data_IF_107091560665
#
_entry.id   IF_107091560665
#
_cell.length_a   1.000
_cell.length_b   1.000
_cell.length_c   1.000
_cell.angle_alpha   90.00
_cell.angle_beta   90.00
_cell.angle_gamma   90.00
#
_symmetry.space_group_name_H-M   'P 1'
#
loop_
_entity.id
_entity.type
_entity.pdbx_description
1 polymer ?
#
# COMPACT_ATOMS: atom_id res chain seq x y z
N UNK A 1 -29.76 -60.60 18.81
CA UNK A 1 -29.16 -59.59 18.73
C UNK A 1 -27.77 -58.80 19.32
N UNK A 2 -26.78 -59.75 18.24
CA UNK A 2 -25.63 -59.57 17.99
C UNK A 2 -24.64 -58.13 17.05
N UNK A 3 -26.03 -58.34 16.44
CA UNK A 3 -25.82 -57.52 14.58
C UNK A 3 -26.02 -55.86 15.15
N UNK A 4 -26.72 -55.59 16.28
CA UNK A 4 -26.90 -53.91 15.96
C UNK A 4 -26.20 -53.22 16.84
N UNK A 5 -25.06 -54.11 17.83
CA UNK A 5 -23.69 -53.57 18.95
C UNK A 5 -22.99 -52.82 18.20
N UNK A 6 -22.52 -53.72 16.70
CA UNK A 6 -21.26 -53.24 15.74
C UNK A 6 -22.04 -52.35 14.95
N UNK A 7 -22.87 -51.79 14.40
CA UNK A 7 -23.22 -50.42 13.99
C UNK A 7 -23.28 -49.07 14.54
N UNK A 8 -23.50 -49.22 16.13
CA UNK A 8 -23.78 -48.24 16.92
C UNK A 8 -21.95 -47.64 17.14
N UNK A 9 -20.83 -48.62 17.20
CA UNK A 9 -19.65 -48.35 17.40
C UNK A 9 -18.68 -47.94 16.24
N UNK A 10 -19.41 -48.30 14.83
CA UNK A 10 -18.99 -47.59 13.76
C UNK A 10 -19.34 -45.81 13.25
N UNK A 11 -20.48 -45.37 13.77
CA UNK A 11 -21.43 -44.38 14.00
C UNK A 11 -20.99 -43.48 14.85
N UNK A 12 -20.24 -44.06 15.91
CA UNK A 12 -19.20 -42.73 16.79
C UNK A 12 -18.10 -42.69 17.01
N UNK A 13 -17.10 -43.85 15.47
CA UNK A 13 -15.86 -43.06 15.21
C UNK A 13 -16.18 -42.29 14.16
N UNK A 14 -16.87 -42.15 13.33
CA UNK A 14 -16.84 -41.00 12.69
C UNK A 14 -17.14 -39.81 12.94
N UNK A 15 -17.55 -39.62 13.95
CA UNK A 15 -17.77 -37.66 14.03
C UNK A 15 -16.35 -37.00 14.96
N UNK A 16 -16.01 -37.98 15.54
CA UNK A 16 -14.31 -37.55 16.00
C UNK A 16 -13.74 -36.84 15.18
N UNK A 17 -13.55 -37.05 13.77
CA UNK A 17 -12.52 -36.26 12.57
C UNK A 17 -12.94 -34.95 12.13
N UNK A 18 -14.28 -34.67 12.46
CA UNK A 18 -14.85 -33.12 12.01
C UNK A 18 -14.26 -32.18 13.18
N UNK A 19 -13.82 -32.30 14.45
CA UNK A 19 -13.13 -31.31 15.52
C UNK A 19 -12.42 -30.92 15.49
N UNK A 20 -11.37 -31.36 14.89
CA UNK A 20 -9.91 -30.57 15.03
C UNK A 20 -9.58 -29.39 14.51
N UNK A 21 -10.36 -29.41 13.02
CA UNK A 21 -10.06 -28.03 12.48
C UNK A 21 -10.44 -26.34 13.67
N UNK A 22 -11.60 -26.56 14.19
CA UNK A 22 -12.37 -26.04 15.17
C UNK A 22 -11.63 -25.26 16.28
N UNK A 23 -10.95 -26.19 16.67
CA UNK A 23 -9.74 -26.26 17.70
C UNK A 23 -8.68 -25.60 17.67
N UNK A 24 -8.29 -25.42 16.65
CA UNK A 24 -7.12 -24.79 16.46
C UNK A 24 -7.56 -23.60 15.85
N UNK A 25 -8.59 -22.89 15.29
CA UNK A 25 -8.70 -21.44 15.17
C UNK A 25 -9.38 -20.77 16.24
N UNK A 26 -10.06 -21.93 16.95
CA UNK A 26 -10.11 -21.15 18.42
C UNK A 26 -9.12 -20.94 19.42
N UNK A 27 -8.05 -21.36 19.10
CA UNK A 27 -6.52 -20.88 20.37
C UNK A 27 -6.13 -19.87 19.56
N UNK A 28 -5.97 -19.78 18.25
CA UNK A 28 -5.17 -18.75 17.64
C UNK A 28 -5.59 -17.48 17.80
N UNK A 29 -7.25 -17.29 18.00
CA UNK A 29 -7.82 -16.38 18.38
C UNK A 29 -7.75 -15.84 19.51
N UNK A 30 -7.24 -16.89 20.48
CA UNK A 30 -6.91 -16.59 21.92
C UNK A 30 -6.06 -15.72 22.25
N UNK A 31 -5.04 -16.42 21.41
CA UNK A 31 -3.44 -16.10 21.27
C UNK A 31 -2.90 -15.08 20.76
N UNK A 32 -3.70 -14.80 19.89
CA UNK A 32 -3.76 -13.50 19.38
C UNK A 32 -4.92 -12.75 18.80
N UNK A 33 -5.33 -11.99 19.42
CA UNK A 33 -6.95 -11.18 19.62
C UNK A 33 -6.68 -10.18 18.06
N UNK A 34 -5.52 -9.91 17.41
CA UNK A 34 -5.51 -9.19 15.81
C UNK A 34 -5.76 -10.30 14.83
N UNK A 35 -6.29 -11.73 15.26
CA UNK A 35 -5.94 -12.35 13.97
C UNK A 35 -7.72 -13.01 13.48
N UNK A 36 -7.74 -12.22 12.20
CA UNK A 36 -9.06 -12.54 11.56
C UNK A 36 -9.54 -13.28 10.94
N UNK A 37 -10.86 -14.21 12.28
CA UNK A 37 -11.70 -14.89 11.99
C UNK A 37 -12.53 -14.74 11.40
N UNK A 38 -12.34 -15.55 9.89
CA UNK A 38 -13.70 -15.36 9.20
C UNK A 38 -13.34 -16.69 8.53
N UNK A 39 -14.38 -17.08 7.01
CA UNK A 39 -13.74 -17.32 5.73
C UNK A 39 -12.74 -16.53 5.34
N UNK A 40 -12.10 -16.82 4.46
CA UNK A 40 -10.66 -15.79 3.82
C UNK A 40 -11.50 -14.56 2.88
N UNK A 41 -12.10 -13.71 3.64
CA UNK A 41 -12.34 -12.40 2.39
C UNK A 41 -11.06 -11.84 2.70
N UNK A 42 -10.41 -11.80 1.51
CA UNK A 42 -9.12 -11.21 0.81
C UNK A 42 -9.28 -9.70 1.31
N UNK A 43 -8.99 -9.12 2.71
CA UNK A 43 -9.26 -7.81 2.62
C UNK A 43 -7.48 -7.12 1.74
N UNK A 44 -8.61 -6.17 1.38
CA UNK A 44 -7.04 -5.04 0.20
C UNK A 44 -6.12 -4.66 1.51
N UNK A 45 -4.87 -4.21 1.05
CA UNK A 45 -4.58 -3.65 1.59
C UNK A 45 -4.48 -2.39 1.54
N UNK A 46 -4.53 -1.76 3.45
CA UNK A 46 -4.21 -0.22 3.13
C UNK A 46 -2.87 -0.23 3.45
N UNK A 47 -2.74 1.34 2.40
CA UNK A 47 -1.44 2.57 2.66
C UNK A 47 -1.56 3.52 3.33
N UNK A 48 -1.16 3.83 4.08
CA UNK A 48 -0.92 5.24 4.46
C UNK A 48 0.78 5.93 4.44
N UNK A 49 0.61 7.39 4.28
CA UNK A 49 1.83 7.85 4.10
C UNK A 49 1.95 8.71 5.15
N UNK A 50 2.71 8.88 5.61
CA UNK A 50 3.55 10.38 6.72
C UNK A 50 4.35 11.38 5.87
N UNK A 51 3.88 12.00 5.60
CA UNK A 51 4.73 13.00 4.46
C UNK A 51 5.26 14.11 5.14
N UNK A 52 6.59 14.54 5.04
CA UNK A 52 7.19 15.34 5.73
C UNK A 52 8.09 16.71 4.11
N UNK A 53 7.42 17.46 4.81
CA UNK A 53 8.01 18.42 3.76
C UNK A 53 9.39 19.07 4.39
N UNK A 54 10.75 19.28 3.96
CA UNK A 54 11.48 19.90 4.44
C UNK A 54 11.74 21.72 4.67
N UNK A 55 12.12 22.24 5.61
CA UNK A 55 11.69 23.49 5.71
C UNK A 55 12.18 24.50 4.46
N UNK A 56 13.39 23.54 3.62
CA UNK A 56 14.23 24.15 2.33
C UNK A 56 13.41 23.49 1.16
N UNK A 57 12.59 22.76 1.12
CA UNK A 57 11.94 21.86 -0.20
C UNK A 57 11.75 22.82 -0.86
N UNK A 58 11.85 22.06 -2.08
CA UNK A 58 11.42 22.88 -3.69
C UNK A 58 11.88 24.57 -3.76
N UNK A 59 12.97 25.12 -3.71
CA UNK A 59 13.67 26.30 -3.47
C UNK A 59 13.16 26.83 -5.46
N UNK A 60 12.37 27.89 -5.20
CA UNK A 60 12.77 28.48 -6.32
C UNK A 60 14.19 29.79 -6.50
N UNK A 61 13.56 29.96 -7.24
CA UNK A 61 15.45 31.17 -7.82
C UNK A 61 15.73 31.91 -6.88
N UNK A 62 14.88 32.62 -6.22
CA UNK A 62 15.41 33.61 -4.97
C UNK A 62 16.14 32.56 -3.95
N UNK A 63 15.83 31.58 -3.99
CA UNK A 63 16.39 30.55 -2.85
C UNK A 63 15.08 30.41 -1.78
N UNK A 64 14.32 31.08 -1.71
CA UNK A 64 12.80 30.78 -0.85
C UNK A 64 12.01 29.05 -1.05
N UNK A 65 11.85 28.55 -0.31
CA UNK A 65 11.05 27.05 -0.34
C UNK A 65 9.49 27.38 -0.60
N UNK A 66 9.39 26.58 -1.33
CA UNK A 66 7.99 26.52 -1.87
C UNK A 66 7.44 25.17 -1.91
N UNK A 67 5.93 25.30 -2.04
CA UNK A 67 5.06 23.67 -1.38
C UNK A 67 5.23 22.69 -2.92
N UNK A 68 5.07 21.74 -2.90
CA UNK A 68 5.07 20.32 -3.32
C UNK A 68 3.98 19.78 -3.80
N UNK A 69 3.24 19.53 -5.05
CA UNK A 69 2.39 19.13 -5.13
C UNK A 69 2.61 17.39 -5.50
N UNK A 70 2.14 16.16 -4.48
CA UNK A 70 2.29 14.97 -4.35
C UNK A 70 1.20 14.54 -5.17
N UNK A 71 1.29 13.59 -6.38
CA UNK A 71 0.44 12.05 -6.86
C UNK A 71 1.01 11.10 -6.44
N UNK A 72 0.02 10.25 -5.38
CA UNK A 72 0.25 8.99 -5.57
C UNK A 72 -0.46 8.16 -6.36
N UNK A 73 0.30 7.01 -6.74
CA UNK A 73 -0.32 6.15 -7.49
C UNK A 73 -0.30 4.89 -7.03
N UNK A 74 -0.85 4.24 -7.59
CA UNK A 74 -1.05 2.48 -7.23
C UNK A 74 -0.76 1.70 -8.36
N UNK A 75 0.12 1.07 -8.17
CA UNK A 75 0.84 0.10 -9.74
C UNK A 75 0.87 -0.87 -9.77
N UNK A 76 1.03 -1.81 -10.74
CA UNK A 76 0.81 -3.17 -11.42
C UNK A 76 2.74 -3.21 -11.28
N UNK A 77 3.37 -2.31 -11.97
CA UNK A 77 4.85 -1.81 -12.47
C UNK A 77 5.12 -0.68 -12.49
N UNK A 78 6.15 -0.10 -12.38
CA UNK A 78 7.01 0.70 -12.35
C UNK A 78 7.56 1.33 -13.38
N UNK A 79 7.94 0.92 -13.92
CA UNK A 79 8.69 0.53 -15.22
C UNK A 79 8.47 1.68 -16.07
N UNK A 80 7.12 2.08 -16.36
CA UNK A 80 6.41 3.15 -17.02
C UNK A 80 7.28 4.71 -16.51
N UNK A 81 6.28 4.35 -14.84
CA UNK A 81 6.51 5.90 -14.31
C UNK A 81 8.29 6.09 -14.68
N UNK A 82 8.68 5.23 -14.81
CA UNK A 82 10.97 5.66 -14.53
C UNK A 82 10.76 6.00 -16.09
N UNK A 83 10.34 5.33 -17.43
CA UNK A 83 11.19 5.32 -18.61
C UNK A 83 9.85 7.11 -19.27
N UNK A 84 9.11 7.59 -18.57
CA UNK A 84 9.01 8.54 -19.07
C UNK A 84 8.70 10.12 -18.66
N UNK A 85 8.97 11.14 -19.48
CA UNK A 85 9.15 12.48 -18.18
C UNK A 85 7.95 12.70 -17.65
N UNK A 86 8.31 14.01 -16.97
CA UNK A 86 7.34 14.69 -15.94
C UNK A 86 6.03 14.81 -16.90
N UNK A 87 5.83 15.57 -17.91
CA UNK A 87 4.65 16.25 -18.68
C UNK A 87 4.04 15.66 -19.39
N UNK A 88 4.38 14.03 -20.06
CA UNK A 88 3.97 13.11 -20.37
C UNK A 88 3.22 11.95 -19.34
N UNK A 89 3.19 12.14 -17.93
CA UNK A 89 2.85 11.38 -16.64
C UNK A 89 1.92 11.96 -16.14
N UNK A 90 2.27 13.62 -16.37
CA UNK A 90 0.95 14.24 -15.85
C UNK A 90 -0.02 14.71 -16.80
N UNK A 91 -0.18 15.09 -18.06
CA UNK A 91 -1.12 15.35 -19.07
C UNK A 91 -1.75 14.60 -19.74
N UNK A 92 -1.18 13.02 -19.55
CA UNK A 92 -1.64 12.15 -20.28
C UNK A 92 -1.47 10.61 -19.74
N UNK A 93 -1.51 10.95 -18.20
CA UNK A 93 -1.25 9.19 -17.29
C UNK A 93 -2.02 7.99 -17.85
N UNK A 94 -3.47 8.01 -18.14
CA UNK A 94 -3.82 7.27 -18.23
C UNK A 94 -3.27 5.87 -19.52
N UNK A 95 -3.23 7.21 -20.23
CA UNK A 95 -2.39 7.09 -21.80
C UNK A 95 -1.06 6.26 -21.49
N UNK A 96 -0.54 7.00 -20.90
CA UNK A 96 1.38 6.62 -20.60
C UNK A 96 1.16 5.46 -19.80
N UNK A 97 0.90 5.14 -18.88
CA UNK A 97 1.03 4.51 -17.66
C UNK A 97 -0.36 2.74 -18.15
N UNK A 98 -0.97 3.18 -18.80
CA UNK A 98 -2.12 2.41 -19.75
C UNK A 98 -2.21 1.00 -18.35
N UNK A 99 -2.00 -0.31 -18.84
CA UNK A 99 -2.54 -1.51 -18.31
C UNK A 99 -1.83 -1.40 -16.66
N UNK A 100 -0.62 -0.58 -16.48
CA UNK A 100 0.49 -0.94 -15.18
C UNK A 100 -0.26 0.49 -14.02
N UNK A 101 -0.98 1.15 -14.36
CA UNK A 101 -2.08 1.89 -13.35
C UNK A 101 -3.23 1.13 -13.11
N UNK A 102 -3.15 1.43 -11.77
CA UNK A 102 -4.16 0.76 -11.12
C UNK A 102 -5.31 1.45 -10.55
N UNK A 103 -5.03 2.38 -9.96
CA UNK A 103 -5.56 3.43 -9.70
C UNK A 103 -4.52 5.16 -9.32
N UNK A 104 -5.07 5.62 -9.32
CA UNK A 104 -4.73 6.90 -8.92
C UNK A 104 -5.23 7.21 -7.65
N UNK A 105 -4.65 7.07 -6.80
CA UNK A 105 -5.03 7.95 -5.53
C UNK A 105 -5.26 9.26 -4.74
N UNK A 106 -4.92 10.05 -5.84
CA UNK A 106 -5.07 11.83 -5.36
C UNK A 106 -3.90 12.24 -5.91
N UNK A 107 -4.08 13.41 -5.57
CA UNK A 107 -3.01 14.81 -5.49
C UNK A 107 -3.14 15.50 -4.36
N UNK A 108 -1.78 15.67 -3.84
CA UNK A 108 -2.21 16.70 -2.68
C UNK A 108 -1.31 17.91 -2.58
N UNK A 109 -1.33 19.15 -2.31
CA UNK A 109 -0.08 20.26 -1.71
C UNK A 109 0.69 19.89 -0.80
N UNK A 110 1.60 20.10 -0.66
CA UNK A 110 2.20 19.81 0.91
C UNK A 110 3.01 20.96 1.02
N UNK A 111 3.21 21.85 1.87
CA UNK A 111 3.58 23.28 2.25
C UNK A 111 5.07 23.35 2.58
N UNK A 112 5.94 23.42 2.64
CA UNK A 112 7.61 23.63 3.55
C UNK A 112 7.42 23.74 5.22
N UNK A 113 8.22 23.16 5.93
CA UNK A 113 8.37 22.60 7.34
C UNK A 113 7.02 22.20 7.94
N UNK A 114 5.79 21.24 6.88
CA UNK A 114 4.92 20.41 7.70
C UNK A 114 5.10 19.16 7.39
N UNK A 115 4.16 18.75 8.38
CA UNK A 115 4.02 16.95 8.25
C UNK A 115 2.51 17.35 8.22
N UNK A 116 2.15 15.36 6.98
CA UNK A 116 0.40 15.31 7.12
C UNK A 116 0.05 13.79 6.75
N UNK A 117 -0.10 13.02 7.55
CA UNK A 117 -0.83 11.76 6.69
C UNK A 117 -1.72 11.81 5.29
N UNK A 118 -1.81 11.13 4.39
CA UNK A 118 -2.05 10.66 3.23
C UNK A 118 -2.30 9.38 3.82
N UNK A 119 -4.17 9.07 2.98
CA UNK A 119 -4.70 7.89 2.83
C UNK A 119 -5.66 7.55 4.19
N UNK A 120 -5.97 6.69 4.95
CA UNK A 120 -5.57 4.88 4.07
C UNK A 120 -6.05 5.11 2.85
N UNK A 121 -4.84 4.51 1.80
CA UNK A 121 -5.54 4.23 0.55
C UNK A 121 -6.20 2.61 0.84
N UNK A 122 -6.92 2.25 0.20
CA UNK A 122 -7.23 0.55 0.13
C UNK A 122 -6.86 0.63 -1.74
N UNK A 123 -5.47 -0.50 -1.03
CA UNK A 123 -5.10 -0.62 -2.80
C UNK A 123 -6.09 -1.69 -3.72
N UNK A 124 -6.44 -1.44 -4.93
CA UNK A 124 -6.76 -2.56 -6.17
C UNK A 124 -6.30 -3.59 -6.42
N UNK A 125 -7.01 -4.69 -6.40
CA UNK A 125 -6.00 -6.08 -6.51
C UNK A 125 -4.56 -6.23 -7.84
N UNK A 126 -4.27 -6.84 -7.98
CA UNK A 126 -2.26 -6.97 -9.12
C UNK A 126 -1.90 -5.47 -8.51
N UNK A 127 -1.87 -4.81 -7.46
CA UNK A 127 -1.38 -3.76 -7.37
C UNK A 127 0.09 -4.20 -6.45
N UNK A 128 1.63 -3.74 -7.20
CA UNK A 128 2.45 -4.43 -6.24
C UNK A 128 3.21 -3.15 -5.92
N UNK A 129 2.88 -1.64 -6.29
CA UNK A 129 4.26 -1.07 -6.10
C UNK A 129 3.19 0.58 -5.72
N UNK A 130 3.64 1.39 -5.29
CA UNK A 130 2.76 2.40 -4.93
C UNK A 130 4.16 3.32 -5.43
N UNK A 131 3.63 4.48 -6.24
CA UNK A 131 4.60 5.30 -6.21
C UNK A 131 4.32 6.89 -6.16
N UNK A 132 5.63 7.49 -5.96
CA UNK A 132 5.20 8.96 -5.63
C UNK A 132 5.80 10.38 -7.20
N UNK A 133 4.85 11.25 -7.50
CA UNK A 133 5.42 11.76 -8.48
C UNK A 133 5.45 13.68 -7.92
N UNK A 134 6.42 13.93 -7.64
CA UNK A 134 6.77 15.29 -7.31
C UNK A 134 6.40 16.14 -7.95
N UNK A 135 6.13 17.43 -7.84
CA UNK A 135 6.30 18.55 -8.83
C UNK A 135 6.86 19.80 -8.33
N UNK A 136 8.27 18.96 -8.44
CA UNK A 136 9.49 20.43 -8.41
C UNK A 136 9.73 21.78 -9.60
N UNK A 137 10.05 22.70 -9.01
CA UNK A 137 10.04 24.04 -9.68
C UNK A 137 11.18 23.44 -10.67
N UNK A 138 12.21 22.65 -10.48
CA UNK A 138 14.17 22.80 -11.27
C UNK A 138 13.70 20.50 -11.61
N UNK A 139 12.66 20.25 -12.44
CA UNK A 139 12.18 19.04 -12.72
C UNK A 139 13.77 18.35 -13.59
N UNK A 140 15.04 19.41 -13.84
CA UNK A 140 16.54 18.43 -14.39
C UNK A 140 16.79 18.29 -13.61
N UNK A 141 17.10 19.43 -12.43
CA UNK A 141 17.92 18.37 -11.16
C UNK A 141 17.30 17.69 -10.22
N UNK A 142 16.27 17.53 -9.68
CA UNK A 142 14.84 16.80 -9.00
C UNK A 142 15.23 15.70 -9.36
N UNK A 143 15.04 14.37 -8.23
CA UNK A 143 14.39 13.54 -8.61
C UNK A 143 13.08 13.38 -8.03
N UNK A 144 12.45 13.76 -8.93
CA UNK A 144 10.76 13.78 -8.88
C UNK A 144 10.03 12.73 -8.38
N UNK A 145 10.47 11.25 -8.71
CA UNK A 145 9.36 10.02 -8.63
C UNK A 145 10.69 9.25 -7.58
N UNK A 146 9.40 8.78 -7.14
CA UNK A 146 10.28 7.23 -6.19
C UNK A 146 8.85 6.14 -6.43
N UNK A 147 9.11 5.06 -5.90
CA UNK A 147 8.48 3.98 -5.64
C UNK A 147 8.27 3.15 -4.62
N UNK A 148 8.07 2.24 -3.82
CA UNK A 148 8.17 1.01 -3.24
C UNK A 148 7.47 -0.28 -3.98
N UNK A 149 7.66 -0.91 -3.13
CA UNK A 149 7.01 -2.64 -3.55
C UNK A 149 5.90 -2.72 -2.43
N UNK A 150 5.09 -3.00 -2.82
CA UNK A 150 3.78 -3.47 -2.17
C UNK A 150 3.02 -5.06 -1.92
N UNK A 151 2.06 -5.49 -1.20
CA UNK A 151 1.12 -6.21 -1.24
C UNK A 151 -0.11 -6.03 -1.55
N UNK A 152 -0.52 -6.30 -2.26
CA UNK A 152 -2.46 -6.09 -2.38
C UNK A 152 -3.32 -6.47 -1.99
N UNK A 153 -2.87 -7.55 -0.85
CA UNK A 153 -3.90 -7.90 0.28
C UNK A 153 -2.96 -8.39 1.74
N UNK A 154 -3.90 -8.05 2.37
CA UNK A 154 -3.27 -8.52 3.66
C UNK A 154 -2.63 -8.22 4.52
N UNK A 155 -2.63 -6.73 4.22
CA UNK A 155 -1.38 -6.14 4.65
C UNK A 155 -1.63 -4.08 5.44
N UNK A 156 -1.26 -4.08 6.20
CA UNK A 156 -1.63 -2.42 6.86
C UNK A 156 0.03 -1.45 6.32
N UNK A 157 0.31 -1.28 5.56
CA UNK A 157 2.00 -0.32 5.29
C UNK A 157 2.07 0.96 5.64
N UNK A 158 2.84 1.04 6.35
CA UNK A 158 3.15 2.68 6.26
C UNK A 158 4.58 3.33 5.84
N UNK A 159 4.48 4.22 5.20
CA UNK A 159 5.72 4.63 4.50
C UNK A 159 5.75 5.79 5.03
N UNK A 160 7.15 6.48 5.09
CA UNK A 160 7.32 7.43 5.31
C UNK A 160 7.73 8.71 4.12
N UNK A 161 7.69 9.41 3.56
CA UNK A 161 6.97 10.51 2.54
C UNK A 161 8.01 11.79 2.76
N UNK A 162 9.20 11.76 2.25
CA UNK A 162 9.81 12.89 2.57
C UNK A 162 9.84 13.41 1.41
N UNK A 163 10.01 14.98 1.49
CA UNK A 163 10.15 16.02 0.19
C UNK A 163 11.00 16.42 0.66
N UNK A 164 12.44 16.81 0.03
CA UNK A 164 13.87 17.17 0.96
C UNK A 164 13.79 18.58 -0.79
N UNK A 165 14.42 19.05 -0.46
CA UNK A 165 15.44 20.52 -1.42
C UNK A 165 14.89 20.04 -3.08
N UNK A 166 15.53 19.30 -3.42
CA UNK A 166 15.45 18.44 -5.16
C UNK A 166 15.25 17.05 -4.85
N UNK A 167 14.56 16.29 -4.01
CA UNK A 167 14.53 14.50 -4.08
C UNK A 167 13.47 14.40 -3.36
N UNK A 168 12.47 13.79 -3.88
CA UNK A 168 10.77 13.12 -3.12
C UNK A 168 11.86 11.20 -3.00
N UNK A 169 11.65 11.16 -1.61
CA UNK A 169 11.69 9.77 -1.05
C UNK A 169 10.51 9.08 -0.71
N UNK A 170 10.69 7.34 -0.71
CA UNK A 170 9.52 6.73 0.12
C UNK A 170 10.20 5.65 0.84
N UNK A 171 9.69 5.88 1.79
CA UNK A 171 10.80 4.81 2.87
C UNK A 171 9.61 3.99 3.35
N UNK A 172 9.46 2.44 3.47
CA UNK A 172 8.48 1.61 4.06
C UNK A 172 9.49 1.66 5.46
N UNK A 173 8.24 1.64 6.94
CA UNK A 173 8.34 1.90 8.21
C UNK A 173 8.74 0.20 8.47
N UNK A 174 9.51 -0.20 9.05
CA UNK A 174 9.49 -1.43 9.59
C UNK A 174 8.25 -1.13 11.17
N UNK A 175 7.53 -1.96 11.07
CA UNK A 175 6.66 -1.69 12.60
C UNK A 175 7.45 -3.00 13.42
#
# INVERSE_FOLDING_TARGET
MKRLAGFFLVAVMGLSLAACETSEKIYDVISDPGIQVGADEVQPTKVSLQAYAAADVNKNFEGEASPVVVRVLALSSDHRVFSYDYFSLTDSMEKTLGSTLKADLGETMIKPDTYQVLGPYELPEGTKKIAVIAEYLDLEKAVWRTSVNVRDIGDNDQFLLLLLDEEVRLVKQEG
#
